data_IF_396067787063
#
_entry.id   IF_396067787063
#
_cell.length_a   1.000
_cell.length_b   1.000
_cell.length_c   1.000
_cell.angle_alpha   90.00
_cell.angle_beta   90.00
_cell.angle_gamma   90.00
#
_symmetry.space_group_name_H-M   'P 1'
#
loop_
_entity.id
_entity.type
_entity.pdbx_description
1 polymer ?
#
# COMPACT_ATOMS: atom_id res chain seq x y z
N UNK A 1 -17.14 9.29 -3.59
CA UNK A 1 -16.06 9.75 -2.77
C UNK A 1 -15.29 8.57 -1.70
N UNK A 2 -14.11 8.36 -1.77
CA UNK A 2 -13.17 7.32 -1.36
C UNK A 2 -13.77 7.63 0.35
N UNK A 3 -13.32 7.01 1.40
CA UNK A 3 -13.24 7.12 2.54
C UNK A 3 -12.26 6.63 3.11
N UNK A 4 -11.50 7.10 4.54
CA UNK A 4 -9.97 6.83 4.98
C UNK A 4 -10.03 5.49 5.16
N UNK A 5 -11.46 4.97 5.45
CA UNK A 5 -11.14 3.30 5.32
C UNK A 5 -10.61 2.78 3.90
N UNK A 6 -11.34 3.35 3.04
CA UNK A 6 -11.20 2.46 1.91
C UNK A 6 -9.77 3.23 1.37
N UNK A 7 -9.34 4.11 1.81
CA UNK A 7 -7.79 4.12 1.36
C UNK A 7 -6.71 3.25 2.03
N UNK A 8 -6.94 3.00 3.21
CA UNK A 8 -6.26 1.53 4.23
C UNK A 8 -6.46 0.56 3.38
N UNK A 9 -7.55 0.33 2.74
CA UNK A 9 -7.66 -1.19 2.28
C UNK A 9 -6.69 -0.84 0.58
N UNK A 10 -6.67 -0.29 0.17
CA UNK A 10 -5.69 0.23 -0.81
C UNK A 10 -4.48 0.63 -0.28
N UNK A 11 -4.29 0.91 0.49
CA UNK A 11 -2.67 1.06 1.20
C UNK A 11 -2.43 -0.26 1.21
N UNK A 12 -3.06 -0.86 2.06
CA UNK A 12 -2.89 -2.42 2.25
C UNK A 12 -2.57 -3.41 1.18
N UNK A 13 -3.22 -3.41 0.05
CA UNK A 13 -3.36 -4.02 -1.07
C UNK A 13 -1.94 -3.98 -1.69
N UNK A 14 -1.45 -2.28 -2.12
CA UNK A 14 -0.35 -2.26 -3.00
C UNK A 14 0.43 -2.48 -2.23
N UNK A 15 0.90 -2.35 -0.85
CA UNK A 15 1.97 -2.77 0.14
C UNK A 15 2.05 -4.48 -0.12
N UNK A 16 0.92 -5.17 -0.11
CA UNK A 16 0.88 -6.71 -0.18
C UNK A 16 1.45 -6.87 -1.55
N UNK A 17 1.28 -6.39 -2.76
CA UNK A 17 1.89 -6.56 -3.79
C UNK A 17 3.25 -6.39 -3.67
N UNK A 18 3.66 -4.94 -3.43
CA UNK A 18 5.11 -4.76 -3.17
C UNK A 18 6.11 -5.97 -2.46
N UNK A 19 5.46 -6.39 -1.60
CA UNK A 19 6.10 -7.70 -0.69
C UNK A 19 6.01 -8.23 -1.10
N UNK A 20 5.21 -9.12 -2.08
CA UNK A 20 5.44 -10.43 -2.38
C UNK A 20 6.52 -10.68 -3.59
N UNK A 21 6.92 -9.03 -4.18
CA UNK A 21 7.98 -9.18 -5.11
C UNK A 21 8.93 -8.46 -4.46
N UNK A 22 9.58 -8.25 -3.28
CA UNK A 22 10.37 -8.06 -3.03
C UNK A 22 10.97 -6.35 -3.52
N UNK A 23 12.47 -6.19 -3.55
CA UNK A 23 12.77 -5.61 -3.49
C UNK A 23 13.15 -5.49 -5.66
N UNK A 24 11.93 -5.82 -6.08
CA UNK A 24 11.99 -5.52 -7.51
C UNK A 24 11.16 -3.72 -7.61
N UNK A 25 11.59 -3.40 -8.52
CA UNK A 25 10.66 -2.48 -9.41
C UNK A 25 9.80 -3.05 -10.00
N UNK A 26 8.78 -2.95 -9.86
CA UNK A 26 7.17 -3.48 -10.56
C UNK A 26 6.16 -2.01 -11.18
N UNK A 27 5.40 -2.52 -11.95
CA UNK A 27 4.42 -2.28 -12.75
C UNK A 27 2.74 -2.00 -11.94
N UNK A 28 2.48 -0.95 -10.78
CA UNK A 28 1.44 -0.92 -10.08
C UNK A 28 0.48 -0.02 -11.36
N UNK A 29 -0.96 -0.56 -11.01
CA UNK A 29 -1.91 0.09 -11.84
C UNK A 29 -3.22 -0.29 -10.58
N UNK A 30 -4.59 0.51 -11.15
CA UNK A 30 -5.53 0.58 -10.50
C UNK A 30 -6.08 -0.98 -10.53
N UNK A 31 -6.45 -1.53 -12.06
CA UNK A 31 -6.73 -2.60 -12.04
C UNK A 31 -6.81 -3.99 -11.22
N UNK A 32 -5.22 -4.19 -10.91
CA UNK A 32 -5.01 -5.58 -10.31
C UNK A 32 -5.00 -5.39 -8.75
N UNK A 33 -5.47 -4.02 -8.28
CA UNK A 33 -5.32 -3.21 -6.92
C UNK A 33 -7.35 -3.64 -6.68
N UNK A 34 -8.33 -3.20 -7.42
CA UNK A 34 -9.50 -3.11 -7.26
C UNK A 34 -10.23 -4.32 -7.18
N UNK A 35 -9.92 -5.40 -7.32
CA UNK A 35 -10.11 -6.24 -8.18
C UNK A 35 -11.26 -6.79 -9.19
N UNK A 36 -11.37 -5.56 -9.08
CA UNK A 36 -13.13 -5.60 -10.46
C UNK A 36 -12.30 -5.65 -11.98
N UNK A 37 -13.36 -6.37 -12.97
CA UNK A 37 -12.35 -6.40 -14.16
C UNK A 37 -12.07 -5.08 -14.60
N UNK A 38 -12.87 -4.40 -14.23
CA UNK A 38 -12.44 -2.67 -14.70
C UNK A 38 -12.40 -1.59 -13.86
N UNK A 39 -11.87 -0.64 -13.01
CA UNK A 39 -11.67 0.02 -12.16
C UNK A 39 -12.25 1.38 -12.91
N UNK A 40 -13.27 2.25 -12.37
CA UNK A 40 -14.04 3.19 -12.35
C UNK A 40 -13.01 4.38 -12.37
N UNK A 41 -13.53 5.57 -12.96
CA UNK A 41 -12.40 6.58 -13.30
C UNK A 41 -12.60 7.29 -11.59
N UNK A 42 -13.33 7.10 -10.57
CA UNK A 42 -13.12 7.15 -9.46
C UNK A 42 -12.42 6.48 -8.61
N UNK A 43 -11.73 4.94 -8.95
CA UNK A 43 -10.81 4.23 -7.99
C UNK A 43 -9.82 4.39 -9.05
N UNK A 44 -9.45 4.62 -10.25
CA UNK A 44 -8.19 5.29 -10.51
C UNK A 44 -7.36 6.33 -9.94
N UNK A 45 -8.47 7.46 -9.83
CA UNK A 45 -8.28 8.88 -9.35
C UNK A 45 -7.86 8.59 -7.67
N UNK A 46 -8.49 7.82 -6.69
CA UNK A 46 -7.91 6.84 -5.37
C UNK A 46 -7.03 6.18 -5.30
N UNK A 47 -6.71 5.43 -6.27
CA UNK A 47 -5.60 4.44 -6.24
C UNK A 47 -3.93 5.59 -6.30
N UNK A 48 -4.31 6.66 -7.94
CA UNK A 48 -3.02 7.37 -7.77
C UNK A 48 -3.28 8.19 -6.90
N UNK A 49 -4.29 8.68 -5.63
CA UNK A 49 -3.92 9.59 -4.80
C UNK A 49 -3.31 8.56 -3.58
N UNK A 50 -3.20 7.62 -3.40
CA UNK A 50 -2.93 6.59 -2.36
C UNK A 50 -0.87 6.95 -2.93
N UNK A 51 -1.41 6.32 -4.00
CA UNK A 51 0.38 6.14 -4.49
C UNK A 51 1.32 7.52 -4.28
N UNK A 52 0.78 8.40 -4.45
CA UNK A 52 1.37 9.98 -4.65
C UNK A 52 1.27 10.18 -3.00
N UNK A 53 0.53 9.88 -2.37
CA UNK A 53 0.70 9.58 -0.85
C UNK A 53 2.05 8.59 0.02
N UNK A 54 1.66 7.87 -0.55
CA UNK A 54 2.75 6.71 0.06
C UNK A 54 4.02 7.41 -0.41
N UNK A 55 4.27 7.93 -1.53
CA UNK A 55 5.35 8.63 -2.62
C UNK A 55 6.33 9.66 -2.10
N UNK A 56 5.54 10.60 -1.72
CA UNK A 56 5.17 12.01 -0.74
C UNK A 56 6.19 11.30 0.55
N UNK A 57 5.24 10.65 1.53
CA UNK A 57 5.57 9.89 2.83
C UNK A 57 6.57 9.06 2.69
N UNK A 58 7.68 8.70 1.78
CA UNK A 58 8.69 8.57 1.32
C UNK A 58 8.91 6.91 1.79
N UNK A 59 7.38 6.23 1.55
CA UNK A 59 6.97 4.87 1.84
C UNK A 59 7.70 3.90 0.41
N UNK A 60 7.27 4.56 -0.54
CA UNK A 60 7.92 4.44 -1.73
C UNK A 60 7.98 4.96 -3.16
N UNK A 61 8.65 4.28 -3.47
CA UNK A 61 9.89 5.03 -4.80
C UNK A 61 9.03 4.65 -6.10
N UNK A 62 9.08 5.34 -6.77
CA UNK A 62 8.66 5.49 -8.82
C UNK A 62 9.62 5.89 -9.62
N UNK A 63 9.97 5.22 -10.84
CA UNK A 63 10.46 6.32 -12.02
C UNK A 63 9.73 6.86 -12.50
N UNK A 64 8.42 6.67 -12.90
CA UNK A 64 7.62 7.45 -13.64
C UNK A 64 6.13 7.11 -13.55
N UNK A 65 5.12 7.72 -13.59
CA UNK A 65 3.71 7.63 -13.81
C UNK A 65 3.30 7.59 -15.57
N UNK A 66 2.79 6.62 -15.96
CA UNK A 66 2.12 6.77 -16.94
C UNK A 66 0.75 7.68 -16.96
N UNK A 67 0.21 8.23 -18.15
CA UNK A 67 -0.99 8.82 -18.70
C UNK A 67 -2.39 8.46 -17.83
N UNK A 68 -2.59 7.35 -17.80
CA UNK A 68 -3.30 5.95 -17.44
C UNK A 68 -3.74 6.54 -16.00
N UNK A 69 -2.93 6.97 -15.10
CA UNK A 69 -2.69 6.71 -13.91
C UNK A 69 -1.89 5.21 -13.43
N UNK A 70 -1.24 4.35 -13.83
CA UNK A 70 -0.58 3.25 -13.84
C UNK A 70 1.05 4.37 -13.51
N UNK A 71 1.72 3.32 -12.05
CA UNK A 71 2.91 3.54 -11.78
C UNK A 71 3.92 2.71 -12.74
N UNK A 72 4.89 2.89 -12.95
CA UNK A 72 6.20 2.13 -13.67
C UNK A 72 7.37 2.59 -12.72
N UNK A 73 8.03 1.22 -12.15
CA UNK A 73 9.42 0.77 -11.27
C UNK A 73 8.85 1.13 -10.14
N UNK A 74 7.75 0.45 -9.25
CA UNK A 74 7.59 1.03 -8.09
C UNK A 74 8.18 0.00 -7.02
N UNK A 75 8.66 0.60 -5.79
CA UNK A 75 9.37 -0.19 -5.59
C UNK A 75 9.48 0.55 -3.85
N UNK A 76 9.61 -0.46 -2.29
CA UNK A 76 9.38 -0.14 -1.16
C UNK A 76 10.44 0.52 -0.70
N UNK A 77 10.49 1.60 -0.38
CA UNK A 77 11.97 2.38 0.71
C UNK A 77 12.52 1.87 1.59
N UNK A 78 13.45 2.29 2.20
CA UNK A 78 13.81 1.51 3.45
C UNK A 78 12.77 1.65 4.53
N UNK A 79 12.37 2.93 4.69
CA UNK A 79 11.68 3.34 5.38
C UNK A 79 10.13 2.78 5.15
N UNK A 80 9.31 2.00 3.81
CA UNK A 80 8.28 1.34 3.40
C UNK A 80 8.77 -0.20 4.22
N UNK A 81 9.46 -0.11 3.80
CA UNK A 81 10.14 -1.83 4.74
C UNK A 81 10.15 -1.62 6.31
N UNK A 82 10.76 -0.74 6.88
CA UNK A 82 10.56 -0.79 8.84
C UNK A 82 9.41 -0.77 8.49
N UNK A 83 8.41 0.25 8.15
CA UNK A 83 6.67 0.03 8.30
C UNK A 83 6.13 -1.11 8.20
N UNK A 84 6.39 -2.18 7.54
CA UNK A 84 5.92 -3.04 7.40
C UNK A 84 6.51 -4.35 8.19
N UNK A 85 7.56 -4.50 8.55
CA UNK A 85 8.32 -5.13 9.43
C UNK A 85 8.09 -4.71 10.89
N UNK A 86 7.51 -3.54 11.53
CA UNK A 86 7.31 -2.92 12.91
C UNK A 86 5.73 -3.47 12.82
N UNK A 87 5.11 -3.20 11.95
CA UNK A 87 3.61 -3.27 11.42
C UNK A 87 3.61 -5.25 11.99
N UNK A 88 2.61 -5.92 12.82
CA UNK A 88 2.08 -7.10 13.87
C UNK A 88 0.28 -6.83 13.15
N UNK A 89 0.04 -7.83 12.94
CA UNK A 89 -1.10 -8.72 13.09
C UNK A 89 -1.46 -9.38 14.08
N UNK A 90 -2.71 -8.84 15.40
CA UNK A 90 -2.74 -9.17 16.30
C UNK A 90 -1.67 -9.68 17.09
N UNK A 91 0.13 -9.00 16.92
CA UNK A 91 0.39 -8.88 17.51
C UNK A 91 1.67 -10.47 17.74
N UNK A 92 1.56 -11.47 16.71
CA UNK A 92 1.84 -12.51 16.61
C UNK A 92 2.50 -13.06 15.67
N UNK A 93 2.36 -12.67 14.20
CA UNK A 93 2.92 -12.28 13.17
C UNK A 93 3.06 -10.87 12.12
N UNK A 94 4.41 -10.71 11.54
CA UNK A 94 4.79 -9.75 11.39
C UNK A 94 3.83 -9.05 9.74
N UNK A 95 3.67 -7.85 9.40
CA UNK A 95 2.69 -7.49 8.02
C UNK A 95 3.66 -8.49 6.64
N UNK A 96 4.39 -8.25 6.63
CA UNK A 96 5.14 -9.32 5.91
C UNK A 96 4.81 -10.65 5.92
N UNK A 97 5.20 -11.61 6.84
CA UNK A 97 4.77 -13.19 6.56
C UNK A 97 3.25 -13.24 6.85
N UNK A 98 2.56 -12.29 7.23
CA UNK A 98 0.94 -12.57 6.89
C UNK A 98 0.47 -12.28 4.89
N UNK A 99 1.36 -11.59 4.78
CA UNK A 99 1.23 -11.70 3.22
C UNK A 99 1.91 -12.41 2.62
N UNK A 100 2.97 -13.03 2.76
CA UNK A 100 4.06 -13.83 2.40
C UNK A 100 3.52 -15.73 2.29
N UNK A 101 2.94 -15.64 3.40
CA UNK A 101 2.13 -17.16 3.84
C UNK A 101 0.66 -17.31 3.07
N UNK A 102 0.57 -15.94 2.58
CA UNK A 102 -1.00 -15.90 1.58
C UNK A 102 -1.13 -15.52 0.04
N UNK A 103 0.34 -16.06 -0.65
CA UNK A 103 0.21 -15.67 -1.96
C UNK A 103 -0.94 -15.00 -3.31
N UNK A 104 -1.66 -15.67 -2.75
CA UNK A 104 -2.81 -15.67 -3.56
C UNK A 104 -4.17 -14.63 -2.87
N UNK A 105 -3.64 -13.21 -1.91
CA UNK A 105 -3.77 -12.32 -1.43
C UNK A 105 -4.79 -12.54 -0.42
N UNK A 106 -5.14 -11.50 0.49
CA UNK A 106 -5.61 -11.14 1.90
C UNK A 106 -7.11 -11.15 1.29
N UNK A 107 -7.92 -10.81 2.80
CA UNK A 107 -9.52 -10.26 2.73
C UNK A 107 -9.00 -8.98 2.75
N UNK A 108 -10.05 -8.42 2.38
CA UNK A 108 -10.69 -6.75 2.64
C UNK A 108 -10.33 -6.30 3.72
N UNK A 109 -10.96 -6.74 4.63
CA UNK A 109 -10.50 -6.49 6.55
C UNK A 109 -8.74 -6.59 6.40
N UNK A 110 -8.31 -7.69 6.41
CA UNK A 110 -7.19 -7.71 7.04
C UNK A 110 -6.16 -6.74 5.60
N UNK A 111 -6.02 -6.07 4.55
CA UNK A 111 -5.73 -5.23 3.63
C UNK A 111 -5.74 -3.99 4.68
N UNK A 112 -7.01 -3.61 4.87
CA UNK A 112 -7.69 -2.57 5.83
C UNK A 112 -6.76 -2.05 7.09
N UNK A 113 -6.47 -3.25 7.87
CA UNK A 113 -5.71 -3.60 8.69
C UNK A 113 -4.25 -3.15 8.15
N UNK A 114 -3.97 -3.37 7.08
CA UNK A 114 -2.34 -2.61 6.65
C UNK A 114 -2.19 -1.56 6.90
N UNK A 115 -3.31 -0.93 6.11
CA UNK A 115 -3.14 0.30 5.36
C UNK A 115 -3.67 1.24 7.06
N UNK A 116 -4.90 1.28 7.53
CA UNK A 116 -5.03 1.80 9.04
C UNK A 116 -3.24 1.75 9.72
N UNK A 117 -2.52 0.57 10.07
CA UNK A 117 -1.46 0.44 10.70
C UNK A 117 -0.23 1.39 10.28
N UNK A 118 -0.04 1.50 9.36
CA UNK A 118 0.71 2.30 8.29
C UNK A 118 0.52 3.49 8.32
N UNK A 119 -1.29 4.22 8.40
CA UNK A 119 -1.21 5.22 8.12
C UNK A 119 -0.86 6.14 9.64
N UNK A 120 -1.40 4.88 11.21
CA UNK A 120 -1.49 5.34 12.49
C UNK A 120 0.22 5.49 13.17
N UNK A 121 1.36 4.21 11.79
CA UNK A 121 2.55 4.61 12.50
C UNK A 121 3.25 6.31 12.08
N UNK A 122 2.56 6.43 10.74
CA UNK A 122 3.09 8.11 9.70
C UNK A 122 2.51 9.03 10.67
N UNK A 123 0.87 8.95 10.98
CA UNK A 123 0.60 10.10 12.22
C UNK A 123 0.91 9.80 13.52
N UNK A 124 1.18 8.91 14.40
CA UNK A 124 1.88 8.82 15.16
C UNK A 124 3.12 9.40 15.37
N UNK A 125 3.91 9.16 14.10
CA UNK A 125 5.70 10.00 14.31
C UNK A 125 5.45 11.37 14.05
N UNK A 126 4.31 11.66 13.83
CA UNK A 126 3.77 13.72 13.34
C UNK A 126 3.83 13.98 14.83
N UNK A 127 3.18 13.48 15.42
CA UNK A 127 2.81 13.81 16.74
C UNK A 127 4.00 13.60 18.28
N UNK A 128 4.62 12.77 17.78
CA UNK A 128 6.10 13.17 18.39
C UNK A 128 7.23 13.93 18.09
N UNK A 129 6.51 14.52 17.24
CA UNK A 129 7.71 16.04 16.45
C UNK A 129 7.21 17.60 17.13
N UNK A 130 6.39 17.08 17.99
CA UNK A 130 5.54 18.29 18.97
C UNK A 130 6.54 18.89 20.43
#
# INVERSE_FOLDING_TARGET
MPTLSDSYEVIGRILAKLILNGLRRQELEAKPIYSENYPTGDDVHHFVDVMEWLRAEGLVTVLSQNIAGGYFGAQLTAKGIVAIEKGSFNGSSSIRETVEARPGGLTSDNYGKIGSFVGGLIGGFAQSAQ
#
